data_IF_682333340566
#
_entry.id   IF_682333340566
#
_cell.length_a   1.000
_cell.length_b   1.000
_cell.length_c   1.000
_cell.angle_alpha   90.00
_cell.angle_beta   90.00
_cell.angle_gamma   90.00
#
_symmetry.space_group_name_H-M   'P 1'
#
loop_
_entity.id
_entity.type
_entity.pdbx_description
1 polymer ?
#
# COMPACT_ATOMS: atom_id res chain seq x y z
N UNK A 1 -1.07 -13.67 14.84
CA UNK A 1 -2.31 -13.37 14.59
C UNK A 1 -3.78 -13.72 14.50
N UNK A 2 -4.06 -14.73 14.41
CA UNK A 2 -4.97 -15.60 14.60
C UNK A 2 -6.00 -15.94 16.01
N UNK A 3 -5.25 -15.30 17.03
CA UNK A 3 -6.03 -15.26 18.40
C UNK A 3 -6.50 -14.38 18.61
N UNK A 4 -6.60 -13.11 17.87
CA UNK A 4 -6.80 -11.71 18.73
C UNK A 4 -8.37 -11.42 18.04
N UNK A 5 -8.89 -12.29 17.14
CA UNK A 5 -10.32 -12.17 16.24
C UNK A 5 -11.16 -12.41 17.00
N UNK A 6 -11.19 -12.77 18.74
CA UNK A 6 -12.27 -13.37 19.61
C UNK A 6 -12.79 -12.06 19.88
N UNK A 7 -12.57 -10.85 20.19
CA UNK A 7 -13.49 -9.51 20.50
C UNK A 7 -13.38 -8.48 19.56
N UNK A 8 -13.67 -8.89 18.11
CA UNK A 8 -13.91 -8.34 17.02
C UNK A 8 -15.76 -8.08 17.15
N UNK A 9 -16.46 -6.53 17.44
CA UNK A 9 -17.09 -6.52 17.88
C UNK A 9 -18.19 -6.01 16.48
N UNK A 10 -17.86 -6.48 15.71
CA UNK A 10 -18.60 -6.96 14.37
C UNK A 10 -19.84 -8.16 14.67
N UNK A 11 -21.44 -7.99 14.20
CA UNK A 11 -22.10 -8.84 14.53
C UNK A 11 -21.66 -10.53 14.22
N UNK A 12 -21.63 -11.66 15.03
CA UNK A 12 -21.38 -12.76 15.32
C UNK A 12 -21.20 -13.26 13.67
N UNK A 13 -22.35 -12.95 13.04
CA UNK A 13 -22.45 -13.82 11.92
C UNK A 13 -21.47 -13.42 10.56
N UNK A 14 -20.74 -12.25 10.66
CA UNK A 14 -20.13 -11.70 9.84
C UNK A 14 -18.36 -12.69 9.55
N UNK A 15 -18.39 -12.82 11.34
CA UNK A 15 -16.67 -13.26 11.61
C UNK A 15 -17.36 -14.87 11.49
N UNK A 16 -18.37 -15.46 11.49
CA UNK A 16 -18.50 -16.99 11.37
C UNK A 16 -18.44 -17.08 10.15
N UNK A 17 -18.86 -16.37 9.29
CA UNK A 17 -18.88 -16.33 7.57
C UNK A 17 -17.80 -16.70 6.75
N UNK A 18 -16.30 -16.05 7.30
CA UNK A 18 -15.01 -16.10 6.64
C UNK A 18 -15.05 -17.23 7.08
N UNK A 19 -15.20 -18.25 7.45
CA UNK A 19 -14.71 -19.14 7.72
C UNK A 19 -14.81 -20.63 6.84
N UNK A 20 -16.06 -20.01 5.29
CA UNK A 20 -16.11 -20.98 4.92
C UNK A 20 -16.08 -19.98 3.18
N UNK A 21 -15.52 -19.34 3.23
CA UNK A 21 -15.53 -18.67 1.48
C UNK A 21 -14.04 -18.70 1.33
N UNK A 22 -14.09 -18.77 -0.46
CA UNK A 22 -13.01 -18.61 -0.84
C UNK A 22 -11.49 -17.44 -0.19
N UNK A 23 -10.21 -17.80 -0.13
CA UNK A 23 -9.54 -16.45 0.28
C UNK A 23 -9.69 -15.31 0.27
N UNK A 24 -10.17 -14.85 -1.32
CA UNK A 24 -10.29 -13.22 -1.35
C UNK A 24 -11.18 -12.67 -0.35
N UNK A 25 -12.06 -13.68 -0.53
CA UNK A 25 -13.67 -12.85 0.20
C UNK A 25 -12.74 -12.38 1.92
N UNK A 26 -11.91 -13.45 2.54
CA UNK A 26 -11.17 -13.51 3.88
C UNK A 26 -10.49 -12.11 3.79
N UNK A 27 -9.42 -11.74 2.52
CA UNK A 27 -8.47 -10.54 2.43
C UNK A 27 -9.45 -9.58 2.20
N UNK A 28 -10.87 -9.55 2.20
CA UNK A 28 -11.88 -7.90 1.20
C UNK A 28 -12.51 -7.43 2.74
N UNK A 29 -12.56 -8.82 3.85
CA UNK A 29 -13.69 -8.67 4.77
C UNK A 29 -12.35 -8.35 5.99
N UNK A 30 -11.26 -9.29 6.33
CA UNK A 30 -10.59 -9.39 7.93
C UNK A 30 -10.36 -7.80 7.57
N UNK A 31 -9.20 -7.55 6.87
CA UNK A 31 -8.23 -5.96 7.25
C UNK A 31 -9.40 -5.19 7.22
N UNK A 32 -10.40 -5.32 6.92
CA UNK A 32 -11.46 -4.17 6.29
C UNK A 32 -12.42 -3.72 8.00
N UNK A 33 -12.69 -5.38 8.59
CA UNK A 33 -13.16 -5.30 9.98
C UNK A 33 -12.42 -5.04 10.80
N UNK A 34 -10.68 -4.85 10.50
CA UNK A 34 -9.55 -4.83 11.48
C UNK A 34 -9.59 -3.28 11.58
N UNK A 35 -9.33 -2.35 10.66
CA UNK A 35 -9.37 -1.18 10.03
C UNK A 35 -10.20 -0.08 11.33
N UNK A 36 -12.07 -0.97 10.93
CA UNK A 36 -12.77 -0.68 11.52
C UNK A 36 -12.82 -0.41 12.92
N UNK A 37 -11.99 -1.06 13.78
CA UNK A 37 -11.98 -1.65 15.26
C UNK A 37 -10.58 -0.62 15.74
N UNK A 38 -9.49 -0.47 14.53
CA UNK A 38 -8.55 0.44 15.05
C UNK A 38 -9.19 1.59 15.44
N UNK A 39 -9.47 2.44 14.11
CA UNK A 39 -10.02 3.41 14.01
C UNK A 39 -10.99 4.00 15.05
N UNK A 40 -12.01 3.61 15.63
CA UNK A 40 -12.80 3.71 16.38
C UNK A 40 -12.19 3.63 17.60
N UNK A 41 -11.47 2.47 18.01
CA UNK A 41 -10.89 2.58 19.37
C UNK A 41 -9.43 3.41 19.60
N UNK A 42 -8.75 3.76 18.41
CA UNK A 42 -7.66 4.90 18.42
C UNK A 42 -8.06 6.25 18.89
N UNK A 43 -9.28 6.63 18.62
CA UNK A 43 -10.03 7.99 18.66
C UNK A 43 -9.59 9.19 18.03
N UNK A 44 -8.82 8.74 16.61
CA UNK A 44 -9.12 9.27 15.53
C UNK A 44 -9.89 9.67 14.46
N UNK A 45 -10.24 10.36 13.81
CA UNK A 45 -10.93 10.57 12.78
C UNK A 45 -10.93 10.57 11.28
N UNK A 46 -10.28 9.15 11.02
CA UNK A 46 -9.94 8.62 9.81
C UNK A 46 -8.90 7.94 9.42
N UNK A 47 -8.26 7.95 8.02
CA UNK A 47 -7.60 7.71 7.71
C UNK A 47 -6.46 8.58 6.55
N UNK A 48 -5.34 8.20 6.25
CA UNK A 48 -4.62 9.07 5.26
C UNK A 48 -3.65 7.94 4.54
N UNK A 49 -3.80 7.94 3.43
CA UNK A 49 -3.61 7.19 2.49
C UNK A 49 -2.82 8.09 1.29
N UNK A 50 -1.04 7.95 0.81
CA UNK A 50 -0.30 8.14 -0.07
C UNK A 50 -0.65 7.48 -1.39
N UNK A 51 -1.58 7.75 -1.99
CA UNK A 51 -2.31 7.15 -3.51
C UNK A 51 -1.09 7.39 -4.54
N UNK A 52 -0.24 6.43 -4.69
CA UNK A 52 0.07 6.52 -6.05
C UNK A 52 -0.48 5.90 -7.38
N UNK A 53 -1.17 5.35 -7.32
CA UNK A 53 -2.14 4.50 -8.91
C UNK A 53 -1.69 3.07 -8.98
N UNK A 54 -0.33 2.99 -7.85
CA UNK A 54 -0.51 1.48 -8.12
C UNK A 54 -1.17 0.53 -7.26
N UNK A 55 -1.14 -0.85 -7.42
CA UNK A 55 -1.58 -2.02 -6.92
C UNK A 55 -1.90 -1.90 -5.08
N UNK A 56 -1.10 -1.68 -4.87
CA UNK A 56 -0.82 -1.79 -2.92
C UNK A 56 -1.72 -0.45 -2.61
N UNK A 57 -1.13 0.83 -3.32
CA UNK A 57 -1.81 1.74 -2.37
C UNK A 57 -3.55 1.75 -2.59
N UNK A 58 -3.75 1.21 -4.14
CA UNK A 58 -5.31 0.73 -4.37
C UNK A 58 -5.96 -0.35 -3.78
N UNK A 59 -4.86 -0.99 -3.33
CA UNK A 59 -5.67 -2.32 -2.29
C UNK A 59 -5.80 -1.90 -1.35
N UNK A 60 -4.88 -0.80 -0.26
CA UNK A 60 -5.53 -0.26 1.13
C UNK A 60 -6.29 0.68 0.70
N UNK A 61 -6.53 1.56 -0.23
CA UNK A 61 -7.43 2.48 -0.38
C UNK A 61 -8.96 2.04 -0.87
N UNK A 62 -8.83 0.57 -1.10
CA UNK A 62 -10.31 -0.05 -1.78
C UNK A 62 -10.37 -0.98 -0.51
N UNK A 63 -9.42 -1.65 0.77
CA UNK A 63 -10.00 -2.07 1.60
C UNK A 63 -10.77 -0.85 2.86
N UNK A 64 -10.40 0.07 2.66
CA UNK A 64 -10.90 1.15 3.65
C UNK A 64 -12.64 1.60 2.98
N UNK A 65 -12.74 1.43 1.79
CA UNK A 65 -13.93 1.60 1.03
C UNK A 65 -14.71 -0.09 1.42
N UNK A 66 -13.91 -0.91 1.33
CA UNK A 66 -14.57 -2.49 1.95
C UNK A 66 -15.19 -2.19 3.54
N UNK A 67 -14.39 -1.53 4.38
CA UNK A 67 -15.03 -0.87 5.75
C UNK A 67 -16.00 -0.16 5.73
N UNK A 68 -15.67 0.55 4.65
CA UNK A 68 -17.19 1.55 4.42
C UNK A 68 -18.50 0.79 4.13
N UNK A 69 -18.02 0.08 3.31
CA UNK A 69 -19.35 -0.77 3.10
C UNK A 69 -20.01 -1.44 4.01
N UNK A 70 -19.43 -2.02 4.74
CA UNK A 70 -19.77 -3.05 6.04
C UNK A 70 -20.49 -1.99 7.34
N UNK A 71 -19.77 -0.71 7.29
CA UNK A 71 -20.72 0.08 7.99
C UNK A 71 -21.96 0.42 8.18
N UNK A 72 -22.19 0.83 6.34
CA UNK A 72 -23.39 1.27 5.91
C UNK A 72 -24.35 -0.05 6.22
N UNK A 73 -23.89 -0.89 5.75
CA UNK A 73 -24.62 -1.94 5.79
C UNK A 73 -25.36 -2.47 6.96
N UNK A 74 -24.19 -2.37 8.40
CA UNK A 74 -24.54 -2.81 9.61
C UNK A 74 -25.92 -1.60 10.42
N UNK A 75 -25.08 -0.37 9.87
CA UNK A 75 -26.40 0.96 10.60
C UNK A 75 -27.32 0.32 9.83
N UNK A 76 -27.75 -0.03 8.62
CA UNK A 76 -28.96 -0.28 7.80
C UNK A 76 -29.77 -1.12 8.69
N UNK A 77 -29.08 -2.26 8.95
CA UNK A 77 -29.22 -3.63 9.82
C UNK A 77 -29.82 -3.18 11.37
N UNK A 78 -29.31 -2.02 11.74
CA UNK A 78 -30.07 -1.49 12.81
C UNK A 78 -29.24 -1.55 13.94
N UNK A 79 -27.53 -1.57 13.54
CA UNK A 79 -26.38 -1.75 14.54
C UNK A 79 -26.34 -0.38 15.19
N UNK A 80 -26.65 0.04 16.35
CA UNK A 80 -27.04 1.27 17.16
C UNK A 80 -25.38 1.37 17.97
N UNK A 81 -24.22 0.65 18.28
CA UNK A 81 -23.24 0.71 17.98
C UNK A 81 -22.18 1.25 17.31
N UNK A 82 -22.68 0.56 16.31
CA UNK A 82 -21.55 1.25 14.71
C UNK A 82 -22.24 2.26 14.49
N UNK A 83 -23.27 2.78 14.27
CA UNK A 83 -24.08 4.15 14.32
C UNK A 83 -23.65 5.03 15.19
N UNK A 84 -22.96 4.93 16.13
CA UNK A 84 -22.56 5.75 17.91
C UNK A 84 -21.08 6.09 17.16
N UNK A 85 -20.63 5.02 17.00
CA UNK A 85 -18.96 4.84 16.58
C UNK A 85 -19.10 6.09 15.38
N UNK A 86 -19.84 5.87 14.23
CA UNK A 86 -19.54 6.80 13.41
C UNK A 86 -19.44 8.09 13.19
N UNK A 87 -20.81 8.00 14.26
CA UNK A 87 -21.16 9.54 14.13
C UNK A 87 -20.25 10.44 14.87
N UNK A 88 -19.62 9.33 16.20
CA UNK A 88 -18.05 9.93 16.72
C UNK A 88 -17.17 10.63 15.65
N UNK A 89 -16.91 9.38 14.90
CA UNK A 89 -15.79 9.48 14.04
C UNK A 89 -15.50 10.63 13.69
N UNK A 90 -16.90 10.80 12.83
CA UNK A 90 -17.07 12.02 11.56
C UNK A 90 -17.49 13.30 12.32
N UNK A 91 -17.68 13.44 13.43
CA UNK A 91 -17.56 14.40 14.34
C UNK A 91 -19.59 15.02 14.00
N UNK A 92 -20.06 14.40 13.89
CA UNK A 92 -21.67 14.51 13.48
C UNK A 92 -22.86 13.51 14.19
N UNK A 93 -23.22 14.34 14.84
CA UNK A 93 -24.28 13.39 15.57
C UNK A 93 -25.37 13.03 15.25
N UNK A 94 -25.88 13.90 13.79
CA UNK A 94 -27.18 13.77 13.25
C UNK A 94 -26.43 12.60 11.97
N UNK A 95 -25.54 12.70 11.92
CA UNK A 95 -24.92 11.55 10.85
C UNK A 95 -25.80 10.24 10.74
N UNK A 96 -25.90 9.73 9.54
CA UNK A 96 -26.40 8.47 9.20
C UNK A 96 -25.71 7.96 8.12
N UNK A 97 -24.61 6.89 7.87
CA UNK A 97 -24.11 6.27 6.60
C UNK A 97 -24.71 5.50 5.77
N UNK A 98 -25.36 6.49 5.15
CA UNK A 98 -26.31 5.26 3.77
C UNK A 98 -25.65 5.01 2.53
N UNK A 99 -24.58 5.87 2.16
CA UNK A 99 -24.26 5.72 1.13
C UNK A 99 -22.48 5.59 1.40
N UNK A 100 -21.85 4.23 0.71
CA UNK A 100 -20.56 3.87 1.54
C UNK A 100 -19.18 5.22 1.02
N UNK A 101 -19.74 5.82 -0.08
CA UNK A 101 -18.79 7.00 -0.70
C UNK A 101 -18.65 8.14 -0.41
N UNK A 102 -19.87 8.37 0.47
CA UNK A 102 -20.08 9.56 1.39
C UNK A 102 -19.02 9.00 2.64
N UNK A 103 -19.71 7.95 3.27
CA UNK A 103 -18.88 8.07 4.52
C UNK A 103 -17.33 7.54 4.37
N UNK A 104 -16.69 7.32 3.21
CA UNK A 104 -15.69 7.41 2.90
C UNK A 104 -15.15 8.52 2.14
N UNK A 105 -15.07 9.39 2.19
CA UNK A 105 -15.52 10.80 1.81
C UNK A 105 -14.65 11.34 3.43
N UNK A 106 -15.48 11.11 4.38
CA UNK A 106 -15.48 11.55 5.72
C UNK A 106 -14.32 11.24 6.16
N UNK A 107 -14.11 9.43 6.27
CA UNK A 107 -12.81 9.00 6.76
C UNK A 107 -11.30 8.40 6.04
N UNK A 108 -11.83 9.07 4.55
CA UNK A 108 -10.36 8.18 3.97
C UNK A 108 -10.25 9.69 3.03
N UNK A 109 -8.62 10.22 2.91
CA UNK A 109 -8.11 11.42 2.32
C UNK A 109 -7.20 10.59 2.15
N UNK A 110 -7.25 10.89 0.32
CA UNK A 110 -6.29 10.21 -0.29
C UNK A 110 -5.30 11.69 -0.88
N UNK A 111 -4.08 10.94 -1.34
CA UNK A 111 -2.96 12.06 -1.64
C UNK A 111 -1.79 11.47 -2.76
N UNK A 112 -2.04 11.87 -3.76
CA UNK A 112 -1.21 11.62 -5.01
C UNK A 112 -0.01 13.03 -4.92
N UNK A 113 1.22 12.69 -4.87
CA UNK A 113 2.14 13.22 -4.33
C UNK A 113 3.45 12.69 -5.00
N UNK A 114 3.15 13.67 -6.51
CA UNK A 114 4.29 13.23 -8.17
C UNK A 114 5.13 14.09 -7.78
N UNK A 115 5.93 13.90 -8.83
CA UNK A 115 7.27 14.90 -8.94
C UNK A 115 7.29 14.94 -10.52
N UNK A 116 8.41 15.53 -11.55
CA UNK A 116 8.44 15.92 -12.43
C UNK A 116 8.42 14.45 -13.36
N UNK A 117 9.04 13.65 -12.67
CA UNK A 117 9.39 11.64 -13.13
C UNK A 117 7.96 11.27 -13.20
N UNK A 118 6.73 11.60 -12.65
CA UNK A 118 5.52 11.20 -12.60
C UNK A 118 4.79 10.61 -13.36
N UNK A 119 3.88 9.67 -13.95
CA UNK A 119 3.67 10.27 -15.46
C UNK A 119 2.23 10.21 -15.34
N UNK A 120 1.55 11.27 -16.18
CA UNK A 120 0.19 11.97 -16.30
C UNK A 120 -0.96 10.48 -15.88
N UNK A 121 -0.62 9.17 -16.33
CA UNK A 121 -1.22 8.21 -16.12
C UNK A 121 -1.36 7.68 -14.35
N UNK A 122 -0.21 7.36 -13.98
CA UNK A 122 -0.56 6.61 -12.92
C UNK A 122 -1.27 8.20 -11.68
N UNK A 123 -1.26 9.04 -12.12
CA UNK A 123 -1.59 10.64 -11.54
C UNK A 123 -3.54 10.15 -12.01
N UNK A 124 -3.35 10.08 -13.18
CA UNK A 124 -5.01 9.43 -13.41
C UNK A 124 -5.60 8.43 -12.60
N UNK A 125 -5.27 7.77 -12.82
CA UNK A 125 -5.38 5.95 -12.19
C UNK A 125 -5.96 6.29 -10.55
N UNK A 126 -5.00 7.02 -10.15
CA UNK A 126 -4.38 7.46 -8.69
C UNK A 126 -6.56 8.54 -8.70
N UNK A 127 -6.19 9.41 -9.14
CA UNK A 127 -7.36 10.22 -9.22
C UNK A 127 -8.88 9.87 -9.59
N UNK A 128 -8.75 8.59 -10.54
CA UNK A 128 -9.78 7.80 -10.80
C UNK A 128 -10.47 6.95 -9.58
N UNK A 129 -9.38 6.08 -9.01
CA UNK A 129 -9.74 5.23 -8.12
C UNK A 129 -10.57 5.84 -6.78
N UNK A 130 -10.31 7.32 -6.35
CA UNK A 130 -10.15 8.22 -5.62
C UNK A 130 -11.72 8.59 -5.57
N UNK A 131 -12.23 9.15 -7.05
CA UNK A 131 -12.78 9.49 -7.18
C UNK A 131 -14.28 8.39 -7.30
N UNK A 132 -13.58 6.93 -7.72
CA UNK A 132 -14.46 5.68 -7.62
C UNK A 132 -15.68 5.65 -5.76
N UNK A 133 -14.72 5.39 -5.00
CA UNK A 133 -14.56 5.07 -3.85
C UNK A 133 -15.00 5.97 -2.92
N UNK A 134 -14.94 7.70 -3.62
CA UNK A 134 -15.50 8.85 -3.09
C UNK A 134 -14.54 9.52 -2.14
N UNK A 135 -13.52 9.28 -1.70
CA UNK A 135 -12.31 9.37 -0.61
C UNK A 135 -11.62 11.27 -1.34
N UNK A 136 -11.57 11.75 0.07
CA UNK A 136 -11.20 13.34 -0.24
C UNK A 136 -9.75 13.42 -0.64
N UNK A 137 -9.48 13.46 -2.20
CA UNK A 137 -8.41 12.90 -2.76
C UNK A 137 -7.76 14.57 -2.93
N UNK A 138 -6.64 14.52 -2.51
CA UNK A 138 -5.25 15.72 -2.68
C UNK A 138 -4.53 15.44 -3.93
N UNK A 139 -3.78 16.43 -4.86
CA UNK A 139 -2.66 15.83 -5.39
C UNK A 139 -1.64 17.11 -5.10
N UNK A 140 -0.42 16.60 -4.87
CA UNK A 140 0.43 17.46 -4.53
C UNK A 140 1.87 17.36 -5.59
N UNK A 141 2.50 18.24 -6.11
CA UNK A 141 4.05 18.22 -6.70
C UNK A 141 5.19 18.50 -5.41
N UNK A 142 5.95 17.30 -5.28
CA UNK A 142 7.13 17.18 -4.11
C UNK A 142 8.40 18.40 -4.69
N UNK A 143 8.51 18.49 -5.94
CA UNK A 143 10.10 18.41 -6.70
C UNK A 143 10.27 20.32 -5.64
N UNK A 144 9.74 20.80 -5.46
CA UNK A 144 9.63 22.04 -4.46
C UNK A 144 10.79 21.66 -3.54
N UNK A 145 9.78 20.54 -2.87
CA UNK A 145 10.31 20.01 -1.45
C UNK A 145 11.97 19.17 -1.77
N UNK A 146 11.62 18.57 -2.65
CA UNK A 146 13.57 17.59 -3.25
C UNK A 146 14.43 18.46 -3.66
N UNK A 147 13.92 19.82 -4.33
CA UNK A 147 14.97 20.26 -4.86
C UNK A 147 15.80 21.79 -3.35
N UNK A 148 15.12 21.47 -2.69
CA UNK A 148 15.33 22.31 -1.50
C UNK A 148 16.54 21.46 -0.43
N UNK A 149 15.70 19.87 0.10
CA UNK A 149 16.78 19.48 0.55
C UNK A 149 17.58 19.01 -0.27
N UNK A 150 18.18 18.75 -1.65
CA UNK A 150 19.32 18.61 -2.61
C UNK A 150 19.96 19.84 -2.45
N UNK A 151 19.86 21.11 -2.28
CA UNK A 151 20.38 22.26 -2.50
C UNK A 151 20.97 22.69 -1.01
N UNK A 152 20.63 21.91 0.11
CA UNK A 152 21.11 21.92 1.17
C UNK A 152 22.40 21.08 0.96
N UNK A 153 22.11 19.47 0.75
CA UNK A 153 23.23 19.23 0.69
C UNK A 153 24.37 19.39 -0.17
N UNK A 154 23.67 20.39 -1.39
CA UNK A 154 24.65 20.71 -2.25
C UNK A 154 25.43 22.10 -1.69
N UNK A 155 25.22 22.82 -1.20
CA UNK A 155 25.99 23.84 -0.66
C UNK A 155 26.79 23.72 0.54
N UNK A 156 26.58 22.55 1.72
CA UNK A 156 27.40 21.86 2.60
C UNK A 156 28.67 21.39 1.91
N UNK A 157 28.35 20.66 0.72
CA UNK A 157 29.51 19.51 0.50
C UNK A 157 30.26 20.01 -1.08
N UNK A 158 29.50 20.84 -1.82
CA UNK A 158 29.95 21.55 -2.89
C UNK A 158 29.76 20.56 -3.99
N UNK A 159 29.19 19.51 -3.90
CA UNK A 159 29.18 18.46 -4.97
C UNK A 159 27.16 18.22 -5.14
N UNK A 160 26.83 18.20 -6.52
CA UNK A 160 25.56 18.02 -6.79
C UNK A 160 25.31 17.05 -7.46
N UNK A 161 24.46 15.84 -6.48
CA UNK A 161 23.89 14.58 -7.03
C UNK A 161 23.42 14.02 -8.37
N UNK A 162 23.42 13.64 -9.20
CA UNK A 162 22.96 13.29 -10.45
C UNK A 162 21.90 12.16 -10.32
N UNK A 163 21.24 11.84 -10.88
CA UNK A 163 20.35 10.57 -11.58
C UNK A 163 21.17 10.19 -12.60
N UNK A 164 21.05 9.08 -12.40
CA UNK A 164 21.95 7.68 -13.43
C UNK A 164 21.90 8.34 -14.75
N UNK A 165 20.44 8.28 -15.62
CA UNK A 165 20.36 8.87 -16.32
C UNK A 165 21.26 10.12 -17.48
N UNK A 166 21.38 11.05 -16.14
CA UNK A 166 21.94 12.13 -16.30
C UNK A 166 23.81 11.60 -15.95
N UNK A 167 24.45 10.95 -16.18
CA UNK A 167 25.29 10.87 -16.17
C UNK A 167 25.91 10.90 -14.58
N UNK A 168 24.89 10.88 -13.25
CA UNK A 168 25.51 10.31 -11.81
C UNK A 168 25.55 8.98 -11.83
N UNK A 169 26.70 8.77 -10.40
CA UNK A 169 27.01 6.94 -10.14
C UNK A 169 25.98 6.49 -9.71
N UNK A 170 25.32 4.96 -9.41
CA UNK A 170 24.31 4.46 -8.75
C UNK A 170 24.09 4.70 -7.78
N UNK A 171 25.30 5.03 -6.64
CA UNK A 171 24.78 5.88 -4.95
C UNK A 171 23.88 7.39 -5.21
N UNK A 172 24.21 7.92 -5.83
CA UNK A 172 23.53 9.69 -6.11
C UNK A 172 22.23 9.12 -6.60
N UNK A 173 22.08 8.18 -7.78
CA UNK A 173 21.18 8.17 -8.37
C UNK A 173 20.13 7.41 -7.37
N UNK A 174 20.10 6.47 -6.24
CA UNK A 174 19.63 5.52 -4.97
C UNK A 174 19.59 6.67 -4.36
N UNK A 175 20.48 7.82 -3.49
CA UNK A 175 20.36 8.31 -3.26
C UNK A 175 18.94 9.36 -3.17
N UNK A 176 19.02 10.12 -4.33
CA UNK A 176 17.87 10.93 -4.94
C UNK A 176 16.47 10.82 -5.22
N UNK A 177 16.47 8.63 -5.36
CA UNK A 177 15.10 8.16 -5.38
C UNK A 177 14.69 7.79 -3.84
N UNK A 178 15.41 7.78 -2.67
CA UNK A 178 15.43 7.91 -1.42
C UNK A 178 14.94 8.82 -0.58
N UNK A 179 15.48 10.11 -1.22
CA UNK A 179 15.18 11.53 -0.77
C UNK A 179 13.53 11.38 -0.95
N UNK A 180 13.23 11.45 -2.37
CA UNK A 180 11.61 11.93 -2.97
C UNK A 180 10.64 10.52 -2.11
N UNK A 181 11.39 9.34 -1.70
CA UNK A 181 10.60 8.46 -1.45
C UNK A 181 9.85 9.03 0.40
N UNK A 182 11.38 9.90 1.20
CA UNK A 182 11.17 9.73 2.13
C UNK A 182 10.29 11.17 2.57
N UNK A 183 10.44 12.09 1.43
CA UNK A 183 9.79 13.40 1.59
C UNK A 183 8.20 13.28 1.81
N UNK A 184 8.04 12.34 0.89
CA UNK A 184 6.14 11.44 0.80
C UNK A 184 6.26 11.21 2.43
N UNK A 185 6.83 10.66 2.77
CA UNK A 185 6.00 10.50 4.05
C UNK A 185 6.17 11.82 5.36
N UNK A 186 7.22 12.55 4.85
CA UNK A 186 7.10 14.10 6.04
C UNK A 186 5.59 14.53 5.28
N UNK A 187 5.35 14.34 4.42
CA UNK A 187 3.71 15.46 4.09
C UNK A 187 3.54 14.41 4.04
N UNK A 188 3.12 13.12 3.94
CA UNK A 188 1.93 12.17 4.54
C UNK A 188 1.09 12.60 5.93
N UNK A 189 2.21 12.55 7.03
CA UNK A 189 2.11 12.88 7.97
C UNK A 189 1.92 14.41 8.49
N UNK A 190 2.56 15.04 7.99
CA UNK A 190 2.04 16.88 7.71
C UNK A 190 0.30 16.76 7.83
N UNK A 191 -0.01 15.81 6.55
CA UNK A 191 -1.51 15.96 6.52
C UNK A 191 -2.05 15.10 6.79
N UNK A 192 -1.53 14.04 7.30
CA UNK A 192 -2.74 13.69 8.32
C UNK A 192 -3.31 13.91 9.81
N UNK A 193 -2.07 15.22 10.20
CA UNK A 193 -2.25 15.60 11.44
C UNK A 193 -2.91 16.96 11.60
N UNK A 194 -3.00 17.62 10.15
CA UNK A 194 -3.69 18.93 9.96
C UNK A 194 -4.49 18.93 8.69
N UNK A 195 -4.75 17.88 8.03
CA UNK A 195 -5.98 17.92 6.99
C UNK A 195 -7.47 17.89 7.52
N UNK A 196 -7.18 17.55 8.71
CA UNK A 196 -8.89 17.84 9.45
C UNK A 196 -8.98 18.87 10.33
N UNK A 197 -7.81 20.07 10.83
CA UNK A 197 -7.82 21.09 11.23
C UNK A 197 -8.38 22.01 10.29
N UNK A 198 -7.71 21.76 8.93
CA UNK A 198 -8.09 22.71 7.75
C UNK A 198 -9.22 22.79 7.24
N UNK A 199 -9.79 21.63 8.07
CA UNK A 199 -11.39 21.04 7.31
C UNK A 199 -12.58 21.64 9.01
N UNK A 200 -11.99 22.39 9.51
CA UNK A 200 -12.66 22.53 10.83
C UNK A 200 -12.98 21.29 11.45
N UNK A 201 -12.37 20.01 11.53
CA UNK A 201 -12.74 18.58 11.64
C UNK A 201 -12.04 18.68 13.49
N UNK A 202 -12.48 17.85 14.20
CA UNK A 202 -11.54 17.27 14.86
C UNK A 202 -10.92 15.79 14.97
N UNK A 203 -9.86 15.32 15.77
CA UNK A 203 -8.68 14.66 15.71
C UNK A 203 -7.81 14.76 14.66
N UNK A 204 -7.53 13.67 14.41
CA UNK A 204 -6.03 13.56 13.53
C UNK A 204 -6.35 12.34 12.38
N UNK A 205 -5.26 12.01 11.58
CA UNK A 205 -5.89 11.08 10.59
C UNK A 205 -4.87 9.45 10.71
N UNK A 206 -4.93 8.72 10.78
CA UNK A 206 -4.15 7.26 11.22
C UNK A 206 -3.68 7.32 9.64
N UNK A 207 -2.13 7.21 9.33
CA UNK A 207 -1.35 7.21 8.18
C UNK A 207 -1.09 5.48 7.78
N UNK A 208 -1.71 5.01 6.97
CA UNK A 208 -1.68 3.79 6.09
C UNK A 208 -0.48 3.03 5.65
N UNK A 209 0.07 2.45 5.88
CA UNK A 209 1.00 2.15 4.85
C UNK A 209 0.84 0.58 3.82
N UNK A 210 1.82 1.00 2.96
CA UNK A 210 1.40 0.10 2.13
C UNK A 210 2.34 -0.97 1.41
N UNK A 211 3.31 -1.45 2.01
CA UNK A 211 4.19 -2.37 1.91
C UNK A 211 3.55 -3.86 1.66
N UNK A 212 3.90 -4.59 1.13
CA UNK A 212 3.17 -5.98 0.86
C UNK A 212 4.14 -6.79 2.03
N UNK A 213 4.09 -8.01 2.27
CA UNK A 213 4.41 -8.78 2.38
C UNK A 213 6.21 -9.65 1.55
N UNK A 214 5.71 -9.54 0.37
CA UNK A 214 6.82 -9.94 -0.79
C UNK A 214 7.87 -9.15 -0.51
N UNK A 215 7.65 -7.53 -0.65
CA UNK A 215 8.24 -6.70 -0.85
C UNK A 215 8.88 -6.42 0.60
N UNK A 216 8.14 -6.41 1.95
CA UNK A 216 8.60 -6.74 3.33
C UNK A 216 10.05 -8.08 3.35
N UNK A 217 9.38 -9.06 2.75
CA UNK A 217 10.56 -10.05 2.80
C UNK A 217 12.10 -10.16 2.40
N UNK A 218 11.39 -9.32 1.10
CA UNK A 218 13.04 -8.85 0.34
C UNK A 218 14.07 -7.78 0.86
N UNK A 219 13.25 -6.98 1.64
CA UNK A 219 13.81 -5.95 2.45
C UNK A 219 13.71 -4.45 0.99
N UNK A 220 12.91 -4.67 0.26
CA UNK A 220 12.65 -4.17 -1.34
C UNK A 220 11.71 -3.34 -0.89
N UNK A 221 12.47 -2.13 -0.29
CA UNK A 221 11.55 -0.70 0.17
C UNK A 221 13.01 0.54 0.96
N UNK A 222 12.13 1.60 0.87
CA UNK A 222 13.16 2.93 1.12
C UNK A 222 13.01 3.06 2.68
N UNK A 223 13.71 2.73 3.63
CA UNK A 223 13.72 2.80 4.90
C UNK A 223 13.18 4.35 5.59
N UNK A 224 12.16 4.15 6.13
CA UNK A 224 11.11 5.55 6.38
C UNK A 224 10.55 6.36 5.52
N UNK A 225 10.09 5.56 4.04
CA UNK A 225 9.35 6.01 3.15
C UNK A 225 7.67 5.39 3.51
N UNK A 226 7.10 5.44 2.45
CA UNK A 226 5.41 5.38 2.74
C UNK A 226 5.11 4.19 3.07
N UNK A 227 6.08 3.03 3.34
CA UNK A 227 6.15 1.78 3.61
C UNK A 227 5.96 1.81 5.09
N UNK A 228 6.39 3.18 6.08
CA UNK A 228 6.39 2.83 7.28
C UNK A 228 5.08 3.99 7.39
N UNK A 229 4.07 3.50 7.87
CA UNK A 229 3.38 4.40 8.24
C UNK A 229 2.76 3.79 10.21
N UNK A 230 1.23 4.61 10.82
CA UNK A 230 0.83 3.80 12.13
C UNK A 230 0.60 2.23 11.58
N UNK A 231 -0.38 1.65 11.00
CA UNK A 231 -0.23 0.52 10.77
C UNK A 231 -0.66 0.37 8.94
N UNK A 232 -0.33 -1.34 8.79
CA UNK A 232 -0.35 -1.72 7.17
C UNK A 232 -1.59 -2.81 7.18
N UNK A 233 -2.43 -2.83 6.75
CA UNK A 233 -3.49 -3.19 6.34
C UNK A 233 -3.27 -4.56 5.48
N UNK A 234 -2.15 -4.66 4.93
CA UNK A 234 -1.64 -5.26 3.52
C UNK A 234 -0.19 -6.21 3.86
N UNK A 235 0.46 -5.53 5.05
CA UNK A 235 1.94 -6.11 5.60
C UNK A 235 1.35 -7.60 5.64
N UNK A 236 0.64 -8.30 5.74
CA UNK A 236 0.80 -9.58 5.76
C UNK A 236 0.41 -10.68 4.70
N UNK A 237 -0.08 -9.67 3.37
CA UNK A 237 -0.57 -9.99 2.30
C UNK A 237 0.70 -10.32 1.18
N UNK A 238 0.20 -11.15 0.25
CA UNK A 238 1.17 -10.95 -0.85
C UNK A 238 0.89 -10.42 -1.78
N UNK A 239 1.61 -10.02 -3.17
CA UNK A 239 1.44 -9.08 -3.92
C UNK A 239 0.15 -9.75 -5.02
N UNK A 240 0.81 -10.97 -5.17
CA UNK A 240 -0.14 -11.93 -6.09
C UNK A 240 -1.59 -11.97 -5.29
N UNK A 241 -2.13 -12.25 -4.34
CA UNK A 241 -3.53 -12.03 -3.16
C UNK A 241 -3.76 -10.80 -3.48
N UNK A 242 -2.97 -9.47 -3.36
CA UNK A 242 -3.20 -8.47 -4.06
C UNK A 242 -4.00 -8.40 -4.96
N UNK A 243 -3.36 -8.72 -6.46
CA UNK A 243 -3.86 -8.53 -7.61
C UNK A 243 -5.40 -8.93 -7.53
N UNK A 244 -5.23 -10.25 -7.11
CA UNK A 244 -6.81 -11.36 -6.81
C UNK A 244 -8.13 -10.37 -6.32
N UNK A 245 -7.33 -9.78 -5.48
CA UNK A 245 -8.59 -9.01 -4.50
C UNK A 245 -8.94 -7.89 -5.43
N UNK A 246 -7.92 -7.20 -5.85
CA UNK A 246 -8.43 -5.85 -6.73
C UNK A 246 -9.43 -6.35 -7.84
N UNK A 247 -9.03 -7.82 -8.39
CA UNK A 247 -9.91 -8.02 -9.64
C UNK A 247 -11.36 -8.08 -9.17
N UNK A 248 -11.34 -8.73 -7.86
CA UNK A 248 -12.88 -9.40 -6.74
C UNK A 248 -13.24 -8.08 -6.78
N UNK A 249 -12.84 -6.87 -6.38
CA UNK A 249 -13.19 -5.33 -5.93
C UNK A 249 -13.56 -4.71 -7.25
N UNK A 250 -13.38 -4.76 -8.51
CA UNK A 250 -13.69 -4.06 -9.51
C UNK A 250 -15.11 -4.89 -10.06
N UNK A 251 -15.02 -6.51 -9.73
CA UNK A 251 -16.62 -6.97 -10.32
C UNK A 251 -17.38 -6.41 -9.38
N UNK A 252 -16.53 -6.78 -8.01
CA UNK A 252 -17.97 -6.48 -6.74
C UNK A 252 -18.35 -5.43 -6.37
N UNK A 253 -17.57 -4.53 -6.06
CA UNK A 253 -17.61 -3.20 -5.64
C UNK A 253 -17.87 -2.26 -6.81
N UNK A 254 -17.80 -2.91 -8.14
CA UNK A 254 -18.15 -2.05 -9.35
C UNK A 254 -16.79 -0.75 -9.50
N UNK A 255 -15.88 -1.21 -9.47
CA UNK A 255 -14.93 0.29 -9.12
C UNK A 255 -14.10 -0.37 -10.54
N UNK A 256 -14.60 0.28 -11.60
CA UNK A 256 -13.82 0.49 -12.86
C UNK A 256 -12.12 0.44 -13.00
N UNK A 257 -11.55 1.83 -12.30
CA UNK A 257 -10.54 2.17 -12.48
C UNK A 257 -9.45 1.14 -12.12
N UNK A 258 -9.51 0.22 -10.83
CA UNK A 258 -9.04 -1.22 -10.67
C UNK A 258 -8.34 -1.84 -12.20
N UNK A 259 -9.42 -2.24 -13.44
CA UNK A 259 -8.79 -2.67 -14.04
C UNK A 259 -7.98 -1.94 -14.73
N UNK A 260 -7.60 -0.83 -15.49
CA UNK A 260 -6.31 -0.38 -15.73
C UNK A 260 -4.98 -0.26 -14.39
N UNK A 261 -5.56 -0.09 -13.24
CA UNK A 261 -4.40 0.00 -12.53
C UNK A 261 -3.62 -1.58 -12.60
N UNK A 262 -4.26 -2.65 -12.33
CA UNK A 262 -4.44 -3.73 -12.85
C UNK A 262 -3.33 -4.35 -14.42
N UNK A 263 -3.94 -3.24 -14.68
CA UNK A 263 -3.14 -3.67 -16.85
C UNK A 263 -1.97 -2.79 -16.52
N UNK A 264 -1.81 -1.11 -15.69
CA UNK A 264 -0.38 -0.68 -15.65
C UNK A 264 0.79 -1.54 -15.00
N UNK A 265 2.15 -1.18 -15.87
CA UNK A 265 3.04 -1.52 -15.69
C UNK A 265 3.40 -1.28 -14.33
N UNK A 266 3.69 -2.00 -13.41
CA UNK A 266 4.47 -1.94 -12.23
C UNK A 266 5.53 -1.10 -12.23
N UNK A 267 6.02 -0.16 -12.10
CA UNK A 267 7.05 0.86 -12.15
C UNK A 267 7.28 1.57 -10.66
N UNK A 268 8.36 1.90 -10.35
CA UNK A 268 8.31 3.21 -9.52
C UNK A 268 8.99 4.33 -10.57
N UNK A 269 8.10 5.37 -10.27
CA UNK A 269 8.61 7.05 -11.14
C UNK A 269 9.22 7.45 -10.32
N UNK A 270 10.23 7.21 -9.49
CA UNK A 270 11.38 7.54 -8.98
C UNK A 270 12.58 8.31 -10.04
N UNK A 271 13.01 8.05 -10.70
CA UNK A 271 13.57 8.25 -11.66
C UNK A 271 13.44 9.23 -13.56
N UNK A 272 14.21 10.22 -13.68
CA UNK A 272 13.75 10.58 -15.01
C UNK A 272 13.34 9.59 -16.06
N UNK A 273 12.28 10.13 -16.70
CA UNK A 273 11.89 9.03 -18.14
C UNK A 273 12.99 8.82 -19.46
N UNK A 274 13.44 7.97 -19.31
CA UNK A 274 13.95 8.00 -20.81
C UNK A 274 13.29 8.25 -21.64
N UNK A 275 13.66 8.59 -22.61
CA UNK A 275 12.40 9.23 -24.20
C UNK A 275 10.95 8.19 -23.52
N UNK A 276 10.23 9.35 -22.78
CA UNK A 276 9.22 8.95 -22.15
C UNK A 276 8.75 7.33 -21.74
N UNK A 277 9.65 6.82 -21.63
CA UNK A 277 8.77 5.27 -20.84
C UNK A 277 9.76 5.25 -19.77
N UNK A 278 9.16 4.18 -18.92
CA UNK A 278 9.48 3.75 -17.63
C UNK A 278 10.73 2.47 -18.11
N UNK A 279 12.05 3.05 -17.50
CA UNK A 279 13.34 1.99 -17.72
C UNK A 279 13.24 0.38 -17.25
N UNK A 280 12.61 0.72 -15.86
CA UNK A 280 12.29 -0.69 -15.07
C UNK A 280 11.27 -0.85 -14.59
N UNK A 281 11.05 -2.26 -14.51
CA UNK A 281 10.06 -2.97 -13.61
C UNK A 281 10.62 -3.42 -12.44
N UNK A 282 9.98 -3.73 -11.41
CA UNK A 282 10.09 -3.63 -9.79
C UNK A 282 10.83 -5.19 -9.57
N UNK A 283 10.00 -6.40 -11.10
CA UNK A 283 10.56 -7.64 -10.75
C UNK A 283 12.10 -7.65 -11.28
N UNK A 284 12.32 -6.82 -12.44
CA UNK A 284 13.47 -6.87 -12.62
C UNK A 284 14.65 -6.14 -12.08
N UNK A 285 14.31 -4.79 -10.80
CA UNK A 285 15.48 -4.62 -10.19
C UNK A 285 15.74 -5.25 -8.90
N UNK A 286 14.86 -5.88 -8.31
CA UNK A 286 14.70 -7.24 -7.09
C UNK A 286 15.25 -8.48 -8.19
N UNK A 287 15.53 -8.39 -9.28
CA UNK A 287 16.02 -10.06 -9.85
C UNK A 287 15.60 -11.17 -9.91
N UNK A 288 13.91 -11.12 -9.60
CA UNK A 288 13.12 -12.16 -9.14
C UNK A 288 11.72 -11.68 -9.52
N UNK A 289 10.99 -12.63 -9.68
CA UNK A 289 9.46 -12.27 -10.20
C UNK A 289 8.50 -12.62 -8.21
N UNK A 290 7.50 -12.13 -8.16
CA UNK A 290 6.82 -11.67 -7.29
C UNK A 290 6.17 -13.42 -6.96
N UNK A 291 6.13 -14.54 -7.71
CA UNK A 291 5.71 -15.42 -7.59
C UNK A 291 6.86 -16.39 -7.39
N UNK A 292 8.17 -16.22 -7.38
CA UNK A 292 9.49 -16.66 -6.72
C UNK A 292 9.58 -16.19 -5.16
N UNK A 293 9.21 -14.84 -5.35
CA UNK A 293 9.55 -14.76 -3.65
C UNK A 293 8.19 -15.12 -2.88
N UNK A 294 7.48 -15.29 -3.72
CA UNK A 294 5.81 -15.73 -2.64
C UNK A 294 6.77 -17.10 -2.10
N UNK A 295 6.71 -17.92 -2.91
CA UNK A 295 7.59 -19.77 -2.72
C UNK A 295 8.63 -19.47 -2.12
N UNK A 296 9.49 -18.42 -2.12
CA UNK A 296 10.56 -18.44 -1.23
C UNK A 296 9.80 -18.10 0.34
N UNK A 297 9.07 -17.08 0.45
CA UNK A 297 8.48 -17.03 1.68
C UNK A 297 7.75 -18.24 2.08
N UNK A 298 7.05 -18.95 1.62
CA UNK A 298 6.37 -20.15 1.98
C UNK A 298 7.27 -21.20 2.63
N UNK A 299 8.40 -21.48 1.46
CA UNK A 299 9.49 -22.58 1.96
C UNK A 299 10.28 -22.04 3.18
N UNK A 300 10.47 -20.46 3.46
CA UNK A 300 11.46 -20.04 4.62
C UNK A 300 10.30 -19.83 5.97
N UNK A 301 9.27 -19.55 6.02
CA UNK A 301 8.45 -19.15 7.25
C UNK A 301 7.49 -20.49 7.35
N UNK A 302 6.78 -21.54 6.30
CA UNK A 302 5.74 -21.95 6.92
C UNK A 302 6.97 -23.64 6.91
N UNK A 303 7.41 -24.10 5.87
CA UNK A 303 8.30 -24.85 6.13
C UNK A 303 9.87 -24.96 6.53
N UNK A 304 9.75 -24.07 7.43
CA UNK A 304 11.20 -23.43 7.67
C UNK A 304 12.56 -23.88 7.46
N UNK A 305 12.46 -23.77 5.81
CA UNK A 305 13.39 -24.43 5.00
C UNK A 305 14.53 -23.37 5.12
N UNK A 306 16.35 -23.53 5.86
CA UNK A 306 17.05 -23.08 5.37
C UNK A 306 17.55 -23.11 4.20
N UNK A 307 18.81 -22.65 3.72
CA UNK A 307 18.68 -22.06 2.23
C UNK A 307 19.17 -23.52 1.46
N UNK A 308 19.94 -24.73 1.90
CA UNK A 308 20.31 -26.22 1.36
C UNK A 308 18.18 -26.90 1.19
N UNK A 309 17.90 -26.67 2.58
CA UNK A 309 16.70 -27.50 2.64
C UNK A 309 15.65 -26.88 1.22
N UNK A 310 15.55 -25.66 0.70
CA UNK A 310 15.05 -24.88 -0.06
C UNK A 310 15.51 -24.89 -1.22
N UNK A 311 16.70 -25.09 -1.42
CA UNK A 311 17.23 -25.30 -2.85
C UNK A 311 16.96 -26.63 -3.19
N UNK A 312 17.32 -27.62 -2.15
CA UNK A 312 16.66 -29.37 -2.42
C UNK A 312 15.38 -28.76 -2.97
N UNK A 313 14.49 -28.29 -2.44
CA UNK A 313 12.70 -28.61 -2.83
C UNK A 313 12.80 -28.02 -3.87
N UNK A 314 13.54 -26.84 -4.24
CA UNK A 314 13.42 -26.27 -5.12
C UNK A 314 14.23 -26.98 -7.20
N UNK A 315 15.12 -27.32 -6.90
CA UNK A 315 15.83 -28.19 -7.70
C UNK A 315 14.35 -29.04 -8.14
N UNK A 316 13.93 -29.88 -7.47
CA UNK A 316 12.79 -30.51 -8.26
C UNK A 316 11.62 -30.05 -8.24
N UNK A 317 11.06 -28.79 -7.73
CA UNK A 317 9.94 -28.50 -7.81
C UNK A 317 9.89 -26.97 -9.27
N UNK A 318 11.14 -26.91 -9.40
CA UNK A 318 11.80 -26.45 -10.74
C UNK A 318 12.16 -26.92 -11.93
N UNK A 319 12.62 -28.18 -12.12
CA UNK A 319 13.20 -28.95 -12.40
C UNK A 319 12.73 -28.86 -14.11
N UNK A 320 11.83 -28.48 -14.69
CA UNK A 320 11.01 -28.03 -15.97
C UNK A 320 11.35 -26.92 -16.36
N UNK A 321 12.01 -25.64 -15.71
CA UNK A 321 11.90 -23.96 -15.94
C UNK A 321 13.49 -24.09 -15.66
N UNK A 322 14.22 -24.44 -14.83
CA UNK A 322 15.88 -24.35 -13.76
C UNK A 322 16.50 -25.56 -14.11
N UNK A 323 17.87 -25.53 -14.58
CA UNK A 323 18.70 -26.21 -13.77
C UNK A 323 18.97 -26.43 -12.56
N UNK A 324 19.77 -27.31 -11.91
CA UNK A 324 20.12 -27.15 -10.30
C UNK A 324 21.63 -26.15 -10.68
N UNK A 325 21.92 -25.93 -11.31
CA UNK A 325 22.86 -24.54 -10.94
C UNK A 325 22.17 -23.11 -10.98
N UNK A 326 21.37 -23.04 -11.98
CA UNK A 326 20.43 -22.22 -11.99
C UNK A 326 20.08 -21.97 -10.48
N UNK A 327 19.44 -22.94 -10.35
CA UNK A 327 18.52 -23.21 -8.71
C UNK A 327 19.70 -22.40 -7.80
N UNK A 328 20.40 -23.01 -7.57
CA UNK A 328 21.26 -22.72 -7.09
C UNK A 328 21.88 -20.89 -7.03
N UNK A 329 21.71 -20.38 -7.82
CA UNK A 329 22.23 -18.78 -7.87
C UNK A 329 21.06 -17.85 -7.78
N UNK A 330 19.92 -18.45 -7.25
CA UNK A 330 18.44 -17.60 -6.86
C UNK A 330 18.59 -17.33 -5.37
N UNK A 331 18.75 -18.44 -4.93
CA UNK A 331 18.37 -18.37 -3.35
C UNK A 331 19.94 -17.37 -2.41
N UNK A 332 20.55 -17.35 -3.57
CA UNK A 332 21.67 -16.23 -2.35
C UNK A 332 21.00 -14.44 -2.75
N UNK A 333 20.34 -14.37 -3.43
CA UNK A 333 18.98 -13.05 -3.09
C UNK A 333 18.59 -12.77 -1.82
N UNK A 334 18.55 -13.76 -1.63
CA UNK A 334 18.04 -13.86 0.01
C UNK A 334 18.28 -13.31 1.13
N UNK A 335 19.59 -14.08 1.43
CA UNK A 335 20.57 -14.45 2.11
C UNK A 335 21.27 -13.13 2.31
N UNK A 336 21.53 -12.07 0.99
CA UNK A 336 21.68 -10.50 1.28
C UNK A 336 20.44 -9.85 2.10
N UNK A 337 20.38 -9.81 3.26
CA UNK A 337 20.36 -8.92 4.49
C UNK A 337 20.77 -8.13 4.30
N UNK A 338 20.41 -6.19 3.89
CA UNK A 338 20.91 -5.20 3.42
C UNK A 338 21.57 -4.97 2.63
N UNK A 339 21.06 -4.00 1.42
CA UNK A 339 21.75 -3.26 0.53
C UNK A 339 22.79 -2.68 1.42
N UNK A 340 24.18 -2.45 0.80
CA UNK A 340 25.19 -1.44 1.48
C UNK A 340 24.69 -0.05 1.57
#
# INVERSE_FOLDING_TARGET
MWGLCRHVSLPRRVILAAFCFAGFLVCSLGPACWLWDYLRRSGQGGFFVPLSGGIDSASVATLVFSMCRLVCAAVKNGDQDVLRDARRIVGDPEYVPREPRELCNRVLVTCYMGTENSSRETRALSKDLANQIGSYHMSVAIDAAVTAVVAIFSTLTGRIPKFRVLGGGSREDLALQNVQARLRMVLAYLFAQLILWARDRPGGLLVLATGNVDEGLRGYLTKYDCSSGDINPIGGISKVDLKRFLKYACETFKLSALNEILRATPTAELTPLKDGQVVQTDEADMGMTYEELSTYGRLRKQLACGPYAMFSKLVHQWQNKWTPFQVHSVPNYLTMTLSP
#
